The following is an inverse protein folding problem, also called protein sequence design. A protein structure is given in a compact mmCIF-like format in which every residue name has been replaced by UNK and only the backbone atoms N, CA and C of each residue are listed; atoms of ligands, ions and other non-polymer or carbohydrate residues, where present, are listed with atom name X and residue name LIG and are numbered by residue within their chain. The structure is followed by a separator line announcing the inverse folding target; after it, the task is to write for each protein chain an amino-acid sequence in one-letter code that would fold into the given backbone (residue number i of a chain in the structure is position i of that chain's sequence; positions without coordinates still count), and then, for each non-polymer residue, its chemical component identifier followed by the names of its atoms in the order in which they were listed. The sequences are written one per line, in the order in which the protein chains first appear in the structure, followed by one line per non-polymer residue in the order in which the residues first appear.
data_IF_694441767275
#
_entry.id   IF_694441767275
#
_cell.length_a   1.000
_cell.length_b   1.000
_cell.length_c   1.000
_cell.angle_alpha   90.00
_cell.angle_beta   90.00
_cell.angle_gamma   90.00
#
_symmetry.space_group_name_H-M   'P 1'
#
loop_
_entity.id
_entity.type
_entity.pdbx_description
1 polymer ?
#
# COMPACT_ATOMS: atom_id res chain seq x y z
N UNK A 1 -15.78 0.68 5.12
CA UNK A 1 -15.41 1.25 4.07
C UNK A 1 -15.50 2.63 4.09
N UNK A 2 -15.95 3.36 4.73
CA UNK A 2 -15.96 4.86 5.36
C UNK A 2 -15.07 5.45 5.35
N UNK A 3 -14.15 4.67 6.56
CA UNK A 3 -12.48 4.98 6.67
C UNK A 3 -11.23 4.98 5.41
N UNK A 4 -11.81 3.68 4.59
CA UNK A 4 -10.79 3.01 3.73
C UNK A 4 -11.36 4.24 2.11
N UNK A 5 -12.47 4.08 1.56
CA UNK A 5 -12.53 4.92 0.23
C UNK A 5 -12.06 5.86 0.28
N UNK A 6 -11.22 6.95 1.14
CA UNK A 6 -11.03 8.34 0.66
C UNK A 6 -9.88 8.15 -0.84
N UNK A 7 -8.93 7.03 0.08
CA UNK A 7 -7.92 6.89 -0.56
C UNK A 7 -7.91 5.56 -1.35
N UNK A 8 -8.63 4.82 -1.43
CA UNK A 8 -9.18 3.35 -2.13
C UNK A 8 -10.29 3.39 -2.71
N UNK A 9 -10.63 4.63 -3.27
CA UNK A 9 -11.79 4.50 -4.13
C UNK A 9 -11.95 3.71 -5.29
N UNK A 10 -12.11 1.88 -4.94
CA UNK A 10 -11.93 1.45 -6.16
C UNK A 10 -14.16 0.71 -5.98
N UNK A 11 -14.25 1.30 -5.57
CA UNK A 11 -15.89 0.64 -5.63
C UNK A 11 -16.98 2.35 -6.00
N UNK A 12 -18.08 1.80 -6.64
CA UNK A 12 -18.91 3.10 -6.20
C UNK A 12 -19.79 3.18 -5.41
N UNK A 13 -20.30 3.74 -4.50
CA UNK A 13 -20.79 4.40 -3.36
C UNK A 13 -22.90 4.20 -4.19
N UNK A 14 -22.63 2.49 -4.35
CA UNK A 14 -23.85 2.21 -4.93
C UNK A 14 -24.44 1.48 -3.45
N UNK A 15 -26.08 0.66 -3.84
CA UNK A 15 -26.15 -0.13 -3.15
C UNK A 15 -25.75 -1.53 -3.16
N UNK A 16 -25.36 -1.70 -1.64
CA UNK A 16 -24.15 -3.19 -1.61
C UNK A 16 -25.44 -4.45 -1.68
N UNK A 17 -26.23 -4.21 -1.94
CA UNK A 17 -27.50 -5.51 -2.89
C UNK A 17 -27.30 -5.95 -4.04
N UNK A 18 -26.70 -4.78 -4.69
CA UNK A 18 -26.93 -4.66 -6.32
C UNK A 18 -25.25 -5.67 -6.70
N UNK A 19 -24.10 -5.51 -5.84
CA UNK A 19 -23.26 -5.61 -6.20
C UNK A 19 -22.64 -6.62 -6.37
N UNK A 20 -21.58 -7.72 -7.11
CA UNK A 20 -21.13 -8.87 -7.59
C UNK A 20 -21.17 -9.05 -6.01
N UNK A 21 -21.40 -11.00 -6.17
CA UNK A 21 -20.93 -11.43 -4.58
C UNK A 21 -19.73 -11.50 -4.44
N UNK A 22 -18.56 -11.81 -5.56
CA UNK A 22 -16.96 -11.64 -5.06
C UNK A 22 -16.27 -10.17 -4.61
N UNK A 23 -17.07 -9.00 -5.36
CA UNK A 23 -16.79 -7.66 -4.92
C UNK A 23 -17.21 -7.70 -3.08
N UNK A 24 -18.73 -7.69 -2.94
CA UNK A 24 -19.28 -8.16 -1.53
C UNK A 24 -18.64 -8.46 -0.75
N UNK A 25 -17.98 -10.05 -1.15
CA UNK A 25 -16.76 -10.91 -0.35
C UNK A 25 -15.66 -10.19 0.09
N UNK A 26 -15.02 -9.26 -1.12
CA UNK A 26 -13.56 -8.77 -0.99
C UNK A 26 -13.79 -7.71 0.07
N UNK A 27 -14.63 -6.65 0.04
CA UNK A 27 -15.85 -5.52 0.60
C UNK A 27 -15.88 -6.04 1.85
N UNK A 28 -16.32 -6.94 2.45
CA UNK A 28 -16.05 -7.19 3.73
C UNK A 28 -15.04 -8.77 4.57
N UNK A 29 -14.16 -8.95 2.97
CA UNK A 29 -12.65 -8.82 3.95
C UNK A 29 -12.23 -7.65 4.61
N UNK A 30 -11.86 -6.83 3.48
CA UNK A 30 -11.18 -5.42 3.97
C UNK A 30 -12.16 -4.85 5.16
N UNK A 31 -13.41 -4.99 5.51
CA UNK A 31 -13.76 -4.17 6.91
C UNK A 31 -13.52 -5.31 7.76
N UNK A 32 -13.75 -6.31 7.66
CA UNK A 32 -13.24 -7.26 8.81
C UNK A 32 -11.85 -6.97 9.53
N UNK A 33 -11.04 -6.95 8.63
CA UNK A 33 -9.71 -6.41 8.71
C UNK A 33 -9.71 -4.54 9.49
N UNK A 34 -11.04 -4.25 9.71
CA UNK A 34 -10.64 -3.09 10.09
C UNK A 34 -11.50 -3.40 11.76
N UNK A 35 -12.05 -4.59 12.19
CA UNK A 35 -12.59 -4.59 13.37
C UNK A 35 -10.79 -5.04 14.19
N UNK A 36 -11.63 -4.70 15.83
CA UNK A 36 -10.43 -4.88 16.46
C UNK A 36 -10.07 -6.46 17.23
N UNK A 37 -9.41 -6.80 17.22
CA UNK A 37 -9.16 -7.79 18.23
C UNK A 37 -8.26 -8.90 16.82
N UNK A 38 -8.54 -10.35 17.70
CA UNK A 38 -8.01 -11.06 16.29
C UNK A 38 -9.25 -11.56 15.17
N UNK A 39 -8.57 -11.76 13.71
CA UNK A 39 -10.01 -11.32 13.07
C UNK A 39 -9.32 -12.53 11.70
N UNK A 40 -8.18 -13.30 12.15
CA UNK A 40 -7.32 -13.92 10.89
C UNK A 40 -8.38 -15.22 10.41
N UNK A 41 -9.05 -15.69 11.14
CA UNK A 41 -9.78 -17.10 11.03
C UNK A 41 -11.05 -16.43 10.11
N UNK A 42 -11.22 -15.17 10.50
CA UNK A 42 -12.65 -14.79 9.76
C UNK A 42 -12.13 -14.48 8.26
N UNK A 43 -11.26 -13.77 8.30
CA UNK A 43 -10.69 -12.68 6.84
C UNK A 43 -10.12 -14.15 6.00
N UNK A 44 -9.88 -15.26 6.33
CA UNK A 44 -9.03 -16.57 5.87
C UNK A 44 -10.08 -16.99 5.46
N UNK A 45 -11.64 -17.33 6.01
CA UNK A 45 -12.34 -17.94 5.68
C UNK A 45 -13.56 -17.30 4.06
N UNK A 46 -13.47 -15.49 4.60
CA UNK A 46 -14.02 -14.41 3.57
C UNK A 46 -12.91 -14.81 2.32
N UNK A 47 -11.75 -14.41 2.21
CA UNK A 47 -10.56 -15.20 1.59
C UNK A 47 -10.76 -15.61 0.90
N UNK A 48 -10.64 -17.36 1.27
CA UNK A 48 -11.17 -18.77 0.59
C UNK A 48 -12.59 -18.73 -0.78
N UNK A 49 -13.28 -18.22 0.23
CA UNK A 49 -14.88 -17.85 -0.68
C UNK A 49 -14.63 -16.76 -1.66
N UNK A 50 -13.71 -15.95 -1.49
CA UNK A 50 -13.44 -14.72 -2.78
C UNK A 50 -12.57 -15.73 -4.07
N UNK A 51 -11.79 -16.53 -3.76
CA UNK A 51 -10.67 -17.44 -4.50
C UNK A 51 -11.94 -18.54 -5.14
N UNK A 52 -13.01 -18.96 -4.99
CA UNK A 52 -14.29 -19.76 -5.36
C UNK A 52 -14.59 -18.81 -6.07
N UNK A 53 -15.54 -18.05 -5.94
CA UNK A 53 -15.84 -16.86 -6.35
C UNK A 53 -15.31 -16.40 -7.47
N UNK A 54 -14.20 -16.20 -7.53
CA UNK A 54 -13.07 -15.84 -8.58
C UNK A 54 -13.32 -16.58 -10.01
N UNK A 55 -13.32 -17.87 -9.70
CA UNK A 55 -13.56 -18.74 -10.68
C UNK A 55 -14.61 -18.92 -11.92
N UNK A 56 -15.90 -17.81 -10.95
CA UNK A 56 -17.29 -17.74 -11.84
C UNK A 56 -17.38 -16.16 -12.03
N UNK A 57 -16.33 -15.41 -11.73
CA UNK A 57 -16.72 -13.86 -12.23
C UNK A 57 -15.78 -13.57 -13.48
N UNK A 58 -16.69 -13.11 -14.29
CA UNK A 58 -15.99 -12.96 -15.81
C UNK A 58 -15.98 -11.67 -15.97
N UNK A 59 -16.51 -10.77 -15.46
CA UNK A 59 -16.77 -9.60 -15.40
C UNK A 59 -15.04 -8.78 -14.93
N UNK A 60 -14.28 -8.37 -16.31
CA UNK A 60 -12.87 -7.97 -15.87
C UNK A 60 -12.78 -6.38 -14.61
N UNK A 61 -13.94 -5.76 -14.99
CA UNK A 61 -13.99 -4.62 -13.82
C UNK A 61 -13.93 -5.12 -12.59
N UNK A 62 -14.93 -5.92 -12.14
CA UNK A 62 -15.33 -6.74 -10.94
C UNK A 62 -14.21 -7.33 -10.16
N UNK A 63 -13.38 -8.48 -11.50
CA UNK A 63 -11.90 -8.47 -10.47
C UNK A 63 -11.30 -7.78 -10.76
N UNK A 64 -11.06 -6.67 -11.10
CA UNK A 64 -9.85 -5.88 -10.51
C UNK A 64 -10.19 -4.99 -9.32
N UNK A 65 -11.57 -4.41 -9.44
CA UNK A 65 -11.74 -4.25 -8.05
C UNK A 65 -11.78 -5.36 -6.88
N UNK A 66 -11.99 -6.52 -7.06
CA UNK A 66 -11.93 -7.68 -5.79
C UNK A 66 -10.34 -7.89 -5.93
N UNK A 67 -9.13 -7.80 -6.75
CA UNK A 67 -8.26 -8.28 -6.71
C UNK A 67 -7.58 -7.01 -6.14
N UNK A 68 -8.11 -5.60 -5.91
CA UNK A 68 -7.12 -4.34 -5.38
C UNK A 68 -7.61 -4.84 -3.73
N UNK A 69 -8.94 -4.76 -3.45
CA UNK A 69 -9.10 -5.19 -2.14
C UNK A 69 -8.70 -6.56 -1.52
N UNK A 70 -8.34 -7.69 -2.37
CA UNK A 70 -7.99 -8.64 -1.49
C UNK A 70 -6.45 -8.19 -1.52
N UNK A 71 -5.90 -7.45 -2.22
CA UNK A 71 -4.79 -7.62 -2.27
C UNK A 71 -4.25 -7.04 -0.62
N UNK A 72 -5.05 -6.39 0.01
CA UNK A 72 -4.76 -5.87 1.41
C UNK A 72 -4.75 -7.19 2.49
N UNK A 73 -5.16 -8.28 1.99
CA UNK A 73 -4.74 -9.50 2.45
C UNK A 73 -3.42 -10.30 2.70
N UNK A 74 -2.35 -10.07 3.41
CA UNK A 74 -1.08 -10.58 3.43
C UNK A 74 -1.43 -11.39 4.47
N UNK A 75 -1.56 -12.12 4.82
CA UNK A 75 -1.94 -13.28 5.93
C UNK A 75 -1.05 -14.72 5.61
N UNK A 76 -0.34 -15.20 6.61
CA UNK A 76 0.03 -16.79 6.35
C UNK A 76 1.30 -16.98 5.55
N UNK A 77 2.16 -18.08 5.61
CA UNK A 77 3.35 -18.30 5.05
C UNK A 77 3.32 -17.31 3.42
N UNK A 78 2.31 -17.90 3.12
CA UNK A 78 2.33 -17.26 1.01
C UNK A 78 1.37 -15.62 0.93
N UNK A 79 0.73 -15.15 2.26
CA UNK A 79 0.73 -14.24 1.99
C UNK A 79 0.92 -13.13 1.21
N UNK A 80 2.22 -12.67 1.36
CA UNK A 80 3.24 -11.56 0.92
C UNK A 80 3.19 -11.98 -0.69
N UNK A 81 3.09 -13.15 -1.29
CA UNK A 81 2.81 -13.65 -2.47
C UNK A 81 2.10 -13.67 -2.85
N UNK A 82 0.84 -14.39 -2.57
CA UNK A 82 -0.73 -13.68 -3.16
C UNK A 82 -1.18 -12.44 -3.22
N UNK A 83 -0.80 -11.98 -2.41
CA UNK A 83 -1.17 -9.88 -2.47
C UNK A 83 0.08 -9.50 -3.54
N UNK A 84 1.19 -9.68 -3.88
CA UNK A 84 1.89 -9.35 -5.04
C UNK A 84 1.08 -10.23 -6.28
N UNK A 85 0.84 -11.43 -6.34
CA UNK A 85 -0.26 -11.89 -7.66
C UNK A 85 -1.39 -11.39 -7.63
N UNK A 86 -2.22 -10.82 -7.09
CA UNK A 86 -3.75 -9.91 -6.78
C UNK A 86 -3.15 -8.52 -7.87
N UNK A 87 -1.91 -7.95 -7.16
CA UNK A 87 -1.56 -6.74 -7.53
C UNK A 87 -1.25 -6.61 -9.46
N UNK A 88 0.00 -7.88 -9.23
CA UNK A 88 0.18 -7.87 -10.47
C UNK A 88 -1.10 -8.44 -11.69
N UNK A 89 -2.38 -9.23 -11.45
CA UNK A 89 -3.37 -9.36 -11.45
C UNK A 89 -4.50 -8.63 -12.09
N UNK A 90 -4.27 -7.34 -11.17
CA UNK A 90 -5.00 -6.18 -11.15
C UNK A 90 -4.16 -5.58 -12.49
N UNK A 91 -2.74 -5.00 -12.35
CA UNK A 91 -2.75 -4.24 -13.24
C UNK A 91 -2.51 -4.83 -14.73
N UNK A 92 -2.60 -6.23 -14.93
CA UNK A 92 -2.58 -6.83 -16.46
C UNK A 92 -3.76 -6.82 -16.57
N UNK A 93 -5.41 -6.80 -15.43
CA UNK A 93 -6.32 -6.56 -16.04
C UNK A 93 -6.33 -4.99 -16.26
N UNK A 94 -6.00 -3.81 -15.60
CA UNK A 94 -5.66 -2.53 -16.45
C UNK A 94 -5.26 -2.23 -18.14
N UNK A 95 -4.32 -3.20 -18.14
CA UNK A 95 -3.69 -3.31 -19.77
C UNK A 95 -5.09 -3.96 -20.41
N UNK A 96 -5.90 -5.18 -19.88
CA UNK A 96 -6.85 -5.91 -20.97
C UNK A 96 -7.84 -4.95 -21.29
N UNK A 97 -8.55 -4.39 -20.33
CA UNK A 97 -9.40 -3.42 -20.63
C UNK A 97 -9.19 -2.04 -20.43
N UNK A 98 -7.92 -1.81 -21.44
CA UNK A 98 -7.82 -0.84 -21.99
C UNK A 98 -7.25 0.55 -21.00
N UNK A 99 -7.30 0.77 -19.93
CA UNK A 99 -7.19 1.91 -19.10
C UNK A 99 -5.98 2.64 -18.85
N UNK A 100 -4.84 1.78 -19.70
CA UNK A 100 -3.57 2.45 -19.65
C UNK A 100 -3.70 3.55 -21.19
N UNK A 101 -5.10 3.51 -21.78
CA UNK A 101 -5.06 4.73 -22.60
C UNK A 101 -6.43 5.80 -22.48
N UNK A 102 -6.76 5.58 -21.56
CA UNK A 102 -8.29 6.06 -21.10
C UNK A 102 -8.29 7.59 -21.14
N UNK A 103 -7.36 8.34 -21.75
CA UNK A 103 -7.34 10.12 -21.81
C UNK A 103 -7.51 9.80 -23.39
N UNK A 104 -7.66 9.09 -24.20
CA UNK A 104 -7.93 8.75 -25.75
C UNK A 104 -9.16 8.22 -25.93
N UNK A 105 -10.00 7.82 -25.07
CA UNK A 105 -11.33 7.35 -25.12
C UNK A 105 -12.69 7.60 -24.77
N UNK A 106 -13.75 7.99 -24.83
CA UNK A 106 -15.23 8.42 -24.84
C UNK A 106 -15.39 7.84 -23.54
N UNK A 107 -14.41 7.20 -22.60
CA UNK A 107 -14.92 7.15 -21.15
C UNK A 107 -15.46 6.05 -20.76
N UNK A 108 -15.87 5.23 -21.82
CA UNK A 108 -16.65 3.80 -21.00
C UNK A 108 -15.97 2.53 -21.77
N UNK A 109 -15.58 1.75 -20.97
CA UNK A 109 -15.44 0.39 -21.21
C UNK A 109 -16.36 -0.19 -21.53
N UNK A 110 -16.78 -1.23 -22.34
CA UNK A 110 -17.81 -2.28 -22.48
C UNK A 110 -17.05 -3.42 -22.45
N UNK A 111 -18.02 -3.99 -21.36
CA UNK A 111 -17.76 -5.75 -21.57
C UNK A 111 -18.42 -5.68 -22.45
N UNK A 112 -17.99 -6.78 -23.42
CA UNK A 112 -18.27 -7.25 -24.63
C UNK A 112 -18.38 -8.69 -24.83
N UNK A 113 -17.88 -9.32 -23.55
CA UNK A 113 -17.82 -10.99 -23.45
C UNK A 113 -19.52 -11.13 -23.13
N UNK A 114 -19.98 -11.07 -22.78
CA UNK A 114 -21.19 -11.18 -22.57
C UNK A 114 -22.65 -11.40 -23.65
N UNK A 115 -22.47 -12.03 -24.20
CA UNK A 115 -23.56 -12.23 -25.51
C UNK A 115 -25.24 -12.41 -24.68
N UNK A 116 -25.23 -12.43 -23.70
CA UNK A 116 -26.55 -13.06 -22.61
C UNK A 116 -27.00 -12.29 -22.05
N UNK A 117 -26.29 -10.99 -21.38
CA UNK A 117 -26.65 -10.50 -20.11
C UNK A 117 -26.49 -9.06 -20.71
N UNK A 118 -27.66 -8.07 -20.16
CA UNK A 118 -27.50 -6.51 -20.10
C UNK A 118 -26.31 -5.88 -20.10
N UNK A 119 -25.58 -4.68 -21.08
CA UNK A 119 -24.08 -4.79 -21.46
C UNK A 119 -23.83 -3.60 -19.96
N UNK A 120 -23.01 -4.26 -19.41
CA UNK A 120 -22.79 -2.94 -17.76
C UNK A 120 -21.51 -1.88 -18.53
N UNK A 121 -21.95 -0.61 -17.82
CA UNK A 121 -21.22 0.60 -18.53
C UNK A 121 -20.76 0.81 -17.49
N UNK A 122 -19.10 0.73 -17.17
CA UNK A 122 -18.54 1.48 -16.09
C UNK A 122 -18.19 3.19 -16.42
N UNK A 123 -18.28 4.21 -15.44
CA UNK A 123 -18.14 5.53 -15.79
C UNK A 123 -16.29 5.57 -16.10
N UNK A 124 -16.39 6.63 -16.48
CA UNK A 124 -14.52 7.08 -16.77
C UNK A 124 -13.85 7.45 -15.22
N UNK A 125 -14.91 8.20 -14.20
CA UNK A 125 -14.40 8.36 -12.97
C UNK A 125 -14.00 7.18 -12.59
N UNK A 126 -14.77 6.27 -12.55
CA UNK A 126 -14.43 4.80 -11.53
C UNK A 126 -13.39 4.24 -12.37
N UNK A 127 -13.12 4.49 -13.70
CA UNK A 127 -12.25 3.23 -14.49
C UNK A 127 -10.48 4.65 -14.43
N UNK A 128 -10.56 5.86 -13.86
CA UNK A 128 -9.56 6.75 -13.64
C UNK A 128 -9.23 5.97 -12.24
N UNK A 129 -9.86 5.99 -11.52
CA UNK A 129 -8.99 5.55 -9.91
C UNK A 129 -8.84 4.31 -10.11
N UNK A 130 -9.46 3.19 -10.45
CA UNK A 130 -9.06 1.97 -10.76
C UNK A 130 -7.46 1.93 -11.43
N UNK A 131 -7.46 2.77 -11.96
CA UNK A 131 -5.86 2.38 -12.70
C UNK A 131 -4.71 3.28 -11.50
N UNK A 132 -5.26 4.49 -11.28
CA UNK A 132 -4.27 4.97 -9.97
C UNK A 132 -4.10 4.29 -8.75
N UNK A 133 -5.05 3.48 -8.26
CA UNK A 133 -5.54 2.43 -7.21
C UNK A 133 -4.30 1.90 -7.65
N UNK A 134 -4.12 1.22 -9.15
CA UNK A 134 -3.59 -0.48 -9.03
C UNK A 134 -2.00 0.64 -9.48
N UNK A 135 -1.74 1.43 -9.59
CA UNK A 135 -0.48 2.57 -9.69
C UNK A 135 0.01 2.42 -8.47
N UNK A 136 -0.89 2.98 -7.58
CA UNK A 136 -0.27 2.90 -6.24
C UNK A 136 0.05 1.67 -5.55
N UNK A 137 -0.62 1.14 -5.69
CA UNK A 137 -0.60 -0.41 -4.94
C UNK A 137 0.79 -1.33 -6.04
N UNK A 138 1.13 -0.75 -7.06
CA UNK A 138 2.03 -1.23 -7.75
C UNK A 138 3.17 -0.60 -7.15
N UNK A 139 3.37 0.54 -6.57
CA UNK A 139 4.86 1.11 -6.39
C UNK A 139 5.33 0.48 -4.78
N UNK A 140 4.01 0.46 -4.09
CA UNK A 140 4.11 0.18 -2.66
C UNK A 140 4.15 -1.46 -2.60
N UNK A 141 3.81 -2.11 -3.25
CA UNK A 141 3.99 -3.53 -3.53
C UNK A 141 5.85 -3.61 -3.89
N UNK A 142 6.02 -3.12 -4.64
CA UNK A 142 7.64 -2.90 -5.21
C UNK A 142 9.02 -2.82 -3.87
N UNK A 143 7.94 -1.39 -2.82
CA UNK A 143 8.61 -1.00 -2.09
C UNK A 143 8.95 -2.23 -0.95
N UNK A 144 7.79 -2.97 -0.22
CA UNK A 144 7.52 -3.59 0.68
C UNK A 144 8.11 -4.61 0.52
N UNK A 145 7.78 -5.38 -0.97
CA UNK A 145 8.34 -7.19 -0.97
C UNK A 145 9.28 -6.92 -2.38
N UNK A 146 9.89 -6.08 -2.53
CA UNK A 146 11.34 -5.97 -3.48
C UNK A 146 11.66 -6.94 -4.84
N UNK A 147 9.72 -6.45 -5.58
CA UNK A 147 9.64 -6.43 -6.73
C UNK A 147 9.49 -5.47 -7.76
N UNK A 148 9.97 -6.05 -8.96
CA UNK A 148 9.70 -4.78 -10.08
C UNK A 148 8.28 -4.10 -10.31
N UNK A 149 8.54 -2.88 -10.49
CA UNK A 149 7.21 -2.11 -10.80
C UNK A 149 6.93 -2.14 -11.70
N UNK A 150 5.43 -2.38 -12.16
CA UNK A 150 4.70 -3.16 -13.39
C UNK A 150 4.40 -1.84 -14.16
N UNK A 151 4.01 -1.06 -14.21
CA UNK A 151 3.35 0.50 -14.92
C UNK A 151 4.72 0.69 -14.70
N UNK A 152 5.46 1.25 -16.75
CA UNK A 152 5.94 2.27 -16.70
C UNK A 152 5.30 3.32 -17.07
N UNK A 153 5.29 4.46 -16.70
CA UNK A 153 4.64 5.88 -16.49
C UNK A 153 4.54 6.60 -18.38
N UNK A 154 6.41 6.30 -19.13
CA UNK A 154 6.43 6.29 -20.62
C UNK A 154 5.05 5.69 -21.18
N UNK A 155 4.60 4.61 -20.56
CA UNK A 155 3.76 3.93 -21.68
C UNK A 155 2.75 4.50 -21.35
N UNK A 156 2.24 5.30 -20.92
CA UNK A 156 0.84 5.14 -20.16
C UNK A 156 -0.05 6.76 -20.30
N UNK A 157 -1.10 6.40 -20.89
CA UNK A 157 -1.84 7.82 -21.36
C UNK A 157 -3.16 7.36 -20.73
N UNK A 158 -3.48 8.25 -19.40
CA UNK A 158 -4.44 8.37 -18.31
C UNK A 158 -4.22 9.61 -18.09
N UNK A 159 -5.90 10.22 -17.65
CA UNK A 159 -6.09 11.52 -17.11
C UNK A 159 -5.72 11.52 -15.68
N UNK A 160 -5.21 12.92 -15.21
CA UNK A 160 -4.81 12.71 -13.85
C UNK A 160 -6.15 13.08 -12.68
N UNK A 161 -5.60 12.58 -11.68
CA UNK A 161 -6.64 11.89 -11.20
C UNK A 161 -7.88 13.05 -10.36
N UNK A 162 -9.38 13.15 -10.59
CA UNK A 162 -10.19 14.35 -10.27
C UNK A 162 -10.10 15.22 -8.96
N UNK A 163 -10.50 16.59 -8.58
CA UNK A 163 -10.27 16.95 -8.00
C UNK A 163 -10.94 16.51 -7.27
N UNK A 164 -12.48 15.86 -6.78
CA UNK A 164 -12.92 15.50 -6.10
C UNK A 164 -12.28 14.28 -5.07
N UNK A 165 -11.43 13.53 -5.48
CA UNK A 165 -10.51 12.52 -4.89
C UNK A 165 -9.22 13.27 -4.50
N UNK A 166 -9.55 14.16 -3.33
CA UNK A 166 -7.94 14.51 -3.26
C UNK A 166 -6.44 13.47 -2.39
N UNK A 167 -7.81 13.46 -1.68
CA UNK A 167 -6.65 11.90 -0.93
C UNK A 167 -6.29 10.67 -1.89
N UNK A 168 -6.86 10.38 -2.66
CA UNK A 168 -6.20 9.86 -3.79
C UNK A 168 -4.72 10.09 -4.65
N UNK A 169 -5.35 11.86 -4.53
CA UNK A 169 -3.86 12.48 -5.53
C UNK A 169 -2.74 12.45 -4.44
N UNK A 170 -2.79 12.40 -3.61
CA UNK A 170 -2.27 12.87 -2.36
C UNK A 170 -1.07 11.39 -2.25
N UNK A 171 -2.19 10.06 -2.59
CA UNK A 171 -1.51 8.65 -2.77
C UNK A 171 -0.85 8.86 -3.48
N UNK A 172 -1.62 9.51 -4.83
CA UNK A 172 -0.53 8.95 -5.82
C UNK A 172 1.16 10.06 -6.30
N UNK A 173 0.62 11.23 -5.66
CA UNK A 173 1.95 11.93 -5.58
C UNK A 173 3.05 11.05 -4.80
N UNK A 174 2.53 10.31 -3.45
CA UNK A 174 4.15 9.67 -2.50
C UNK A 174 3.81 8.50 -3.27
N UNK A 175 3.33 7.63 -3.81
CA UNK A 175 4.12 6.26 -4.60
C UNK A 175 4.79 6.70 -5.97
N UNK A 176 4.44 8.02 -6.64
CA UNK A 176 5.79 8.74 -7.42
C UNK A 176 6.75 8.77 -6.09
N UNK A 177 7.30 9.31 -5.01
CA UNK A 177 7.78 9.40 -4.72
C UNK A 177 8.49 7.63 -4.16
N UNK A 178 7.46 7.33 -4.29
CA UNK A 178 8.38 5.54 -3.51
C UNK A 178 9.12 5.04 -4.98
N UNK A 179 8.78 5.33 -5.88
CA UNK A 179 9.10 5.35 -7.22
C UNK A 179 10.33 5.64 -7.53
N UNK A 180 10.37 7.06 -7.20
CA UNK A 180 11.47 8.04 -7.24
C UNK A 180 12.91 7.36 -6.40
N UNK A 181 12.86 7.21 -4.99
CA UNK A 181 12.94 6.64 -4.27
C UNK A 181 13.71 5.50 -4.50
N UNK A 182 12.76 3.94 -4.90
CA UNK A 182 13.66 2.45 -5.37
C UNK A 182 14.64 2.72 -6.16
N UNK A 183 14.23 3.74 -7.59
CA UNK A 183 14.79 4.10 -9.16
C UNK A 183 16.42 4.46 -8.16
N UNK A 184 16.28 5.53 -7.43
CA UNK A 184 17.64 6.13 -6.99
C UNK A 184 18.23 5.17 -5.91
N UNK A 185 18.03 4.46 -5.67
CA UNK A 185 18.49 3.93 -4.21
C UNK A 185 18.66 2.47 -4.44
N UNK A 186 17.19 1.66 -4.29
CA UNK A 186 17.03 0.45 -4.49
C UNK A 186 17.98 -0.73 -6.18
N UNK A 187 18.04 0.04 -7.01
CA UNK A 187 18.62 -0.42 -7.89
C UNK A 187 19.73 -0.80 -8.09
N UNK A 188 20.18 -1.52 -8.66
CA UNK A 188 21.89 -1.83 -8.90
C UNK A 188 22.11 -0.41 -9.43
N UNK A 189 23.47 -0.28 -8.41
CA UNK A 189 24.38 0.92 -8.98
C UNK A 189 24.12 1.65 -10.51
N UNK A 190 24.67 0.99 -11.52
CA UNK A 190 24.27 0.85 -12.98
C UNK A 190 23.22 1.64 -13.11
N UNK A 191 22.04 1.09 -12.52
CA UNK A 191 20.69 1.27 -13.19
C UNK A 191 20.11 2.31 -12.45
N UNK A 192 20.70 3.07 -11.15
CA UNK A 192 20.19 4.24 -10.44
C UNK A 192 20.00 5.08 -11.54
N UNK A 193 18.48 6.17 -11.29
CA UNK A 193 18.51 7.33 -11.72
C UNK A 193 18.86 8.38 -10.66
N UNK A 194 19.92 9.28 -11.42
CA UNK A 194 20.34 10.82 -10.33
C UNK A 194 18.76 11.64 -10.40
N UNK A 195 19.05 11.78 -9.11
CA UNK A 195 17.73 12.88 -8.68
C UNK A 195 17.77 13.72 -7.41
N UNK A 196 18.45 15.18 -8.04
CA UNK A 196 18.75 15.75 -6.89
C UNK A 196 17.87 16.55 -6.47
N UNK A 197 16.57 15.91 -6.79
CA UNK A 197 15.73 17.08 -6.11
C UNK A 197 14.59 15.88 -5.03
N UNK A 198 14.83 14.71 -5.12
CA UNK A 198 14.16 13.71 -4.20
C UNK A 198 14.37 14.08 -2.44
N UNK A 199 15.52 14.53 -2.53
CA UNK A 199 15.82 14.90 -0.98
C UNK A 199 14.41 16.17 -0.54
N UNK A 200 14.57 17.30 -1.14
CA UNK A 200 13.87 18.32 -0.84
C UNK A 200 12.71 18.08 -0.58
N UNK A 201 12.09 17.03 -1.60
CA UNK A 201 10.53 16.71 -2.41
C UNK A 201 10.16 16.05 -1.09
N UNK A 202 10.92 15.15 -0.53
CA UNK A 202 10.84 14.16 0.49
C UNK A 202 10.13 14.74 2.13
N UNK A 203 11.28 15.76 1.86
CA UNK A 203 11.31 17.12 3.42
C UNK A 203 9.71 18.07 3.07
N UNK A 204 9.76 18.01 1.89
CA UNK A 204 8.97 19.29 1.54
C UNK A 204 7.45 18.97 1.49
N UNK A 205 7.08 17.29 1.61
CA UNK A 205 6.04 16.99 0.78
C UNK A 205 5.00 17.55 1.90
N UNK A 206 3.91 17.74 1.27
CA UNK A 206 2.46 18.31 1.83
C UNK A 206 1.43 17.74 1.45
N UNK A 207 0.11 17.29 2.10
CA UNK A 207 -0.60 16.95 1.24
C UNK A 207 -1.72 18.15 0.52
N UNK A 208 -1.89 18.00 -0.72
CA UNK A 208 -3.01 18.88 -1.38
C UNK A 208 -4.33 18.72 -0.32
N UNK A 209 -4.80 20.17 0.52
CA UNK A 209 -5.37 20.03 1.58
C UNK A 209 -4.92 20.34 2.46
N UNK A 210 -5.55 20.70 4.11
CA UNK A 210 -5.18 21.12 5.46
C UNK A 210 -4.89 20.37 6.13
N UNK A 211 -5.07 19.19 6.09
CA UNK A 211 -5.46 17.71 6.98
C UNK A 211 -4.80 16.41 6.37
N UNK A 212 -3.62 16.50 6.85
CA UNK A 212 -2.61 14.96 6.55
C UNK A 212 -3.65 13.49 6.76
N UNK A 213 -4.21 13.17 6.03
CA UNK A 213 -5.03 11.70 6.57
C UNK A 213 -3.71 10.97 7.38
N UNK A 214 -4.22 10.19 8.06
CA UNK A 214 -2.92 9.58 9.14
C UNK A 214 -2.17 8.35 8.51
N UNK A 215 -3.22 7.54 7.42
CA UNK A 215 -2.86 6.91 6.45
C UNK A 215 -1.76 7.40 5.42
N UNK A 216 -1.89 8.29 4.81
CA UNK A 216 -0.73 8.86 4.06
C UNK A 216 0.32 9.89 4.63
N UNK A 217 0.23 9.97 6.21
CA UNK A 217 1.58 10.62 6.59
C UNK A 217 2.64 8.73 7.46
N UNK A 218 1.57 7.87 7.23
CA UNK A 218 2.44 6.58 7.61
C UNK A 218 3.39 6.26 6.49
N UNK A 219 2.31 6.44 4.94
CA UNK A 219 3.44 6.11 4.19
C UNK A 219 4.23 7.38 3.67
N UNK A 220 4.15 8.31 3.89
CA UNK A 220 5.30 9.64 3.68
C UNK A 220 6.48 9.25 4.96
N UNK A 221 5.98 9.02 5.89
CA UNK A 221 6.93 8.50 6.54
C UNK A 221 8.27 7.41 6.41
N UNK A 222 7.40 6.37 6.06
CA UNK A 222 7.71 5.54 5.39
C UNK A 222 9.02 5.74 4.20
N UNK A 223 8.07 5.96 3.08
CA UNK A 223 9.35 6.61 2.04
C UNK A 223 10.35 7.25 2.06
N UNK A 224 10.06 8.13 3.45
CA UNK A 224 11.09 9.06 3.80
C UNK A 224 12.40 8.03 4.90
N UNK A 225 11.87 6.98 5.42
CA UNK A 225 12.93 6.59 6.21
C UNK A 225 13.55 5.43 4.73
N UNK A 226 12.79 4.93 4.01
CA UNK A 226 13.52 4.26 3.25
C UNK A 226 14.52 4.75 2.15
N UNK A 227 14.60 6.09 2.38
CA UNK A 227 15.39 7.28 1.64
C UNK A 227 16.70 7.10 2.42
N UNK A 228 16.43 7.95 3.56
CA UNK A 228 17.22 8.09 4.98
C UNK A 228 18.33 6.94 4.69
N UNK A 229 17.49 5.49 5.35
CA UNK A 229 18.49 4.34 5.47
C UNK A 229 19.55 4.13 4.66
N UNK A 230 19.29 4.24 3.23
CA UNK A 230 20.10 4.26 2.12
C UNK A 230 21.39 5.56 2.49
N UNK A 231 21.38 6.36 3.28
CA UNK A 231 21.99 7.67 3.51
C UNK A 231 23.17 7.30 4.99
N UNK A 232 22.59 6.13 6.17
CA UNK A 232 23.18 5.92 6.86
C UNK A 232 24.61 5.37 6.69
N UNK A 233 25.51 6.11 7.07
CA UNK A 233 26.94 5.67 7.22
C UNK A 233 27.42 5.74 8.51
N UNK A 234 27.89 4.31 8.68
CA UNK A 234 28.26 3.84 10.51
C UNK A 234 29.54 4.45 10.32
N UNK A 235 30.54 5.12 10.06
CA UNK A 235 31.19 5.63 9.72
C UNK A 235 31.23 6.61 10.10
N UNK A 236 30.94 7.71 9.26
CA UNK A 236 30.79 9.50 9.26
C UNK A 236 29.80 9.53 10.01
N UNK A 237 28.59 9.11 10.39
CA UNK A 237 28.23 9.12 11.87
C UNK A 237 27.46 10.73 11.37
N UNK A 238 26.34 10.47 10.32
CA UNK A 238 25.89 12.00 10.35
C UNK A 238 24.26 12.11 10.52
N UNK A 239 24.85 13.12 12.30
CA UNK A 239 23.88 13.27 12.79
C UNK A 239 22.23 14.02 12.32
N UNK A 240 22.38 14.96 11.27
CA UNK A 240 21.07 15.31 10.40
C UNK A 240 20.61 14.47 9.79
N UNK A 241 21.11 13.32 9.28
CA UNK A 241 20.06 12.11 8.88
C UNK A 241 19.58 11.41 9.93
N UNK A 242 20.25 10.98 11.08
CA UNK A 242 19.91 10.45 12.42
C UNK A 242 18.73 11.05 12.54
N UNK A 243 18.51 12.34 12.76
CA UNK A 243 17.45 13.30 13.84
C UNK A 243 16.71 13.20 13.06
N UNK A 244 16.69 13.03 11.24
CA UNK A 244 14.99 12.99 10.84
C UNK A 244 14.67 11.70 10.67
N UNK A 245 15.58 10.72 10.91
CA UNK A 245 15.11 9.43 11.42
C UNK A 245 14.73 9.27 11.90
N UNK A 246 14.89 9.61 13.52
CA UNK A 246 14.28 9.40 14.80
C UNK A 246 12.54 10.60 14.70
N UNK A 247 13.08 11.49 13.83
CA UNK A 247 11.33 12.13 13.88
C UNK A 247 10.29 11.34 12.82
N UNK A 248 10.95 11.07 11.79
CA UNK A 248 9.80 10.02 11.31
C UNK A 248 9.46 8.81 11.95
N UNK A 249 10.45 8.00 12.89
CA UNK A 249 10.10 7.08 13.56
C UNK A 249 9.22 7.61 14.52
N UNK A 250 9.13 8.83 15.02
CA UNK A 250 8.51 9.22 16.32
C UNK A 250 6.47 9.18 15.55
N UNK A 251 6.92 9.93 14.27
CA UNK A 251 5.44 10.05 13.16
C UNK A 251 5.15 8.66 13.34
N UNK A 252 6.11 8.01 12.88
CA UNK A 252 5.03 6.50 12.43
C UNK A 252 4.73 6.04 13.52
N UNK A 253 5.38 6.05 15.22
CA UNK A 253 4.36 6.00 16.37
C UNK A 253 3.72 6.41 16.94
N UNK A 254 3.36 7.35 16.04
CA UNK A 254 1.96 8.90 16.87
C UNK A 254 0.97 7.84 15.78
N UNK A 255 0.79 6.98 15.16
CA UNK A 255 -0.22 7.01 14.01
C UNK A 255 -0.97 6.19 14.46
N UNK A 256 -2.35 5.87 14.65
CA UNK A 256 -3.18 5.64 15.09
C UNK A 256 -3.00 3.80 14.31
N UNK A 257 -3.53 3.02 15.59
CA UNK A 257 -3.07 1.61 15.10
C UNK A 257 -4.06 0.95 14.35
N UNK A 258 -5.10 1.49 13.95
CA UNK A 258 -5.99 0.86 12.73
C UNK A 258 -5.18 0.55 11.12
N UNK A 259 -4.67 1.86 11.03
CA UNK A 259 -3.79 1.90 9.57
C UNK A 259 -2.89 0.69 9.48
N UNK A 260 -2.20 0.26 10.80
CA UNK A 260 -0.81 -1.05 10.90
C UNK A 260 -1.66 -2.22 11.49
N UNK A 261 -3.69 -2.48 11.13
CA UNK A 261 -4.39 -3.13 11.22
C UNK A 261 -4.19 -3.81 9.46
N UNK A 262 -4.65 -2.72 8.67
CA UNK A 262 -5.29 -2.78 7.36
C UNK A 262 -3.75 -2.62 6.36
N UNK A 263 -2.72 -2.20 7.01
CA UNK A 263 -1.87 -1.72 5.98
C UNK A 263 -1.02 -2.77 6.21
N UNK A 264 -0.33 -3.71 5.63
CA UNK A 264 1.12 -4.23 5.83
C UNK A 264 2.55 -3.37 5.68
N UNK A 265 2.29 -2.16 5.31
CA UNK A 265 3.40 -1.56 4.63
C UNK A 265 3.55 -0.23 6.32
N UNK A 266 2.87 -0.11 7.91
CA UNK A 266 3.06 -0.13 8.63
C UNK A 266 3.81 -1.13 9.58
N UNK A 267 3.50 -2.03 8.92
CA UNK A 267 4.39 -3.29 9.84
C UNK A 267 5.77 -3.19 9.28
N UNK A 268 5.70 -3.22 8.21
CA UNK A 268 7.25 -2.80 7.76
C UNK A 268 7.88 -1.50 7.98
N UNK A 269 7.31 -0.47 8.18
CA UNK A 269 7.84 0.75 8.96
C UNK A 269 8.25 0.20 10.26
N UNK A 270 7.72 -0.34 11.48
CA UNK A 270 8.04 -1.07 12.58
C UNK A 270 9.50 -1.91 12.72
N UNK A 271 9.31 -2.51 11.53
CA UNK A 271 10.58 -3.36 11.53
C UNK A 271 11.51 -2.55 10.71
N UNK A 272 11.86 -1.46 10.11
CA UNK A 272 12.69 -0.62 9.54
C UNK A 272 12.98 0.62 10.86
N UNK A 273 11.87 0.74 11.64
CA UNK A 273 12.54 1.61 13.17
C UNK A 273 13.30 -0.01 14.08
N UNK A 274 13.04 -0.91 14.01
CA UNK A 274 13.12 -1.82 14.93
C UNK A 274 14.99 -2.19 14.11
N UNK A 275 15.13 -2.25 13.42
CA UNK A 275 16.41 -2.34 12.58
C UNK A 275 17.69 -0.99 12.74
N UNK A 276 16.73 0.19 12.58
CA UNK A 276 17.46 1.04 12.73
C UNK A 276 18.02 1.77 13.83
N UNK A 277 17.17 1.38 14.79
CA UNK A 277 17.20 1.54 16.40
C UNK A 277 18.27 0.13 17.14
N UNK A 278 18.85 -0.71 16.32
CA UNK A 278 19.33 -1.46 16.75
C UNK A 278 20.92 -1.18 15.94
N UNK A 279 20.97 -0.08 14.98
CA UNK A 279 22.54 0.23 14.10
C UNK A 279 22.67 1.60 14.81
N UNK A 280 21.36 2.15 15.71
CA UNK A 280 21.84 3.38 16.27
C UNK A 280 21.82 3.83 17.76
N UNK A 281 22.25 2.67 18.42
CA UNK A 281 22.43 2.49 19.80
C UNK A 281 23.83 2.58 20.11
N UNK A 282 23.55 4.38 20.50
CA UNK A 282 24.19 5.42 21.33
C UNK A 282 23.27 4.90 22.57
N UNK A 283 23.79 4.58 23.62
CA UNK A 283 22.85 4.27 25.06
C UNK A 283 22.28 5.65 25.85
N UNK A 284 21.65 6.33 24.90
CA UNK A 284 20.28 6.82 25.30
C UNK A 284 19.19 6.92 25.30
N UNK A 285 18.23 6.99 26.57
CA UNK A 285 17.14 6.32 27.03
C UNK A 285 15.98 6.38 25.90
N UNK A 286 15.97 7.11 25.06
CA UNK A 286 14.74 7.40 23.88
C UNK A 286 14.78 6.41 23.32
N UNK A 287 16.08 5.89 22.47
CA UNK A 287 16.00 4.53 21.63
C UNK A 287 15.59 3.15 22.45
N UNK A 288 15.69 2.77 23.56
CA UNK A 288 15.23 2.16 24.38
C UNK A 288 13.71 2.16 24.80
N UNK A 289 13.16 3.32 24.79
CA UNK A 289 11.34 3.47 24.62
C UNK A 289 10.72 3.27 23.57
N UNK A 290 11.33 3.36 22.11
CA UNK A 290 10.85 3.87 21.04
C UNK A 290 11.06 2.11 20.45
N UNK A 291 12.18 1.56 21.14
CA UNK A 291 12.37 -0.31 20.69
C UNK A 291 10.83 -0.83 21.62
N UNK A 292 10.86 -0.33 22.98
CA UNK A 292 9.58 -1.05 23.57
C UNK A 292 8.25 -0.82 23.41
N UNK A 293 8.23 0.38 22.48
CA UNK A 293 6.80 0.89 21.75
C UNK A 293 6.94 -0.06 20.43
N UNK A 294 7.68 -0.38 19.92
CA UNK A 294 7.90 -0.94 18.66
C UNK A 294 7.58 -2.49 18.92
N UNK A 295 8.43 -3.48 19.98
CA UNK A 295 7.55 -4.49 20.44
C UNK A 295 6.32 -4.83 20.89
N UNK A 296 5.42 -3.86 21.59
CA UNK A 296 4.13 -4.07 21.91
C UNK A 296 3.29 -3.71 20.80
N UNK A 297 3.80 -2.71 19.59
CA UNK A 297 2.75 -2.53 18.59
C UNK A 297 2.98 -3.88 17.92
N UNK A 298 4.13 -4.32 17.44
CA UNK A 298 4.35 -5.55 17.02
C UNK A 298 3.27 -6.69 17.51
N UNK A 299 3.11 -6.86 19.15
CA UNK A 299 2.49 -7.58 19.98
C UNK A 299 1.07 -8.01 19.83
N UNK A 300 0.91 -6.45 19.68
CA UNK A 300 -0.82 -5.85 19.54
C UNK A 300 -1.02 -6.44 18.12
N UNK A 301 0.25 -6.57 17.05
CA UNK A 301 -0.36 -6.82 15.41
C UNK A 301 0.13 -8.29 15.57
N UNK A 302 0.18 -9.35 16.22
CA UNK A 302 0.56 -10.70 15.91
C UNK A 302 -0.56 -11.62 15.36
N UNK A 303 -1.59 -10.96 15.84
CA UNK A 303 -3.09 -11.68 15.63
C UNK A 303 -3.91 -11.01 14.24
N UNK A 304 -3.09 -9.88 13.31
CA UNK A 304 -3.36 -9.96 12.26
C UNK A 304 -2.20 -10.09 11.35
N UNK A 305 -1.12 -10.00 11.45
CA UNK A 305 -0.10 -10.15 10.29
C UNK A 305 0.70 -11.30 11.03
N UNK A 306 0.83 -12.54 10.21
CA UNK A 306 2.04 -13.23 10.17
C UNK A 306 3.25 -12.71 9.81
N UNK A 307 3.37 -11.22 9.17
CA UNK A 307 4.52 -10.50 9.27
C UNK A 307 5.22 -9.49 11.01
N UNK A 308 4.45 -9.71 11.61
CA UNK A 308 4.19 -9.06 12.55
C UNK A 308 4.73 -10.03 13.22
N UNK A 309 3.93 -11.33 13.73
CA UNK A 309 4.34 -12.65 14.54
C UNK A 309 5.92 -13.21 13.87
N UNK A 310 6.28 -12.82 12.82
CA UNK A 310 7.54 -13.29 12.49
C UNK A 310 8.80 -12.42 12.90
N UNK A 311 8.60 -11.14 12.57
CA UNK A 311 9.31 -10.01 13.01
C UNK A 311 9.48 -10.31 14.73
N UNK A 312 8.36 -9.63 15.23
CA UNK A 312 8.42 -10.36 16.98
C UNK A 312 9.44 -11.40 17.59
N UNK A 313 9.37 -12.69 16.45
CA UNK A 313 10.10 -13.80 16.78
C UNK A 313 11.71 -13.42 16.62
N UNK A 314 11.87 -12.95 15.85
CA UNK A 314 13.54 -11.99 15.13
C UNK A 314 13.85 -11.20 16.60
N UNK A 315 13.22 -10.24 16.90
CA UNK A 315 13.71 -9.42 17.78
C UNK A 315 13.55 -9.96 18.78
N UNK A 316 12.88 -10.71 19.59
CA UNK A 316 12.36 -11.59 21.06
C UNK A 316 13.66 -12.26 21.13
N UNK A 317 14.11 -13.38 20.26
CA UNK A 317 15.16 -14.53 20.43
C UNK A 317 16.71 -13.83 20.34
N UNK A 318 16.78 -12.10 19.88
CA UNK A 318 18.04 -11.84 20.42
C UNK A 318 18.22 -11.09 21.25
N UNK A 319 17.44 -11.24 22.33
CA UNK A 319 17.19 -10.52 23.62
C UNK A 319 17.98 -11.18 24.64
N UNK A 320 18.02 -12.44 24.88
CA UNK A 320 18.54 -13.33 25.65
C UNK A 320 20.08 -14.32 25.51
#
# INVERSE_FOLDING_TARGET
MENIYPFYPVIEKEDLWKSPLLLLNAMFLVATRCRPGDVRERCQELFERCKLLELLENNKIVLLQSYLLMSIHEEGINGSSLSKEYIVRACNLCGDVGLTTLSGSNGTVQDTQHRVYKKMYYGKSLLNRLFWISYCCDRLSAATHGREIYFNMNDVLVDEVSGEFQHLQNFVSLARLVERTLWARYRPVHGRSIDEHLQDDLLQWKPIGEIAHPWLDLVHCYTSMLYLRCKVDPVASDQEVYNLIHEYAKRVLSIDELWFQLFIVGVHALLHIRSLSSLLANDSGSDEEMKKTVIQRLKNLKGKWWLAAAGLKMFVDQST
#
